data_IF_959800679076
#
_entry.id   IF_959800679076
#
_cell.length_a   1.000
_cell.length_b   1.000
_cell.length_c   1.000
_cell.angle_alpha   90.00
_cell.angle_beta   90.00
_cell.angle_gamma   90.00
#
_symmetry.space_group_name_H-M   'P 1'
#
loop_
_entity.id
_entity.type
_entity.pdbx_description
1 polymer ?
#
# COMPACT_ATOMS: atom_id res chain seq x y z
N UNK A 1 16.46 -0.32 8.67
CA UNK A 1 17.15 0.07 7.23
C UNK A 1 15.48 -0.84 6.89
N UNK A 2 14.86 -0.28 5.95
CA UNK A 2 14.17 -0.61 4.76
C UNK A 2 14.46 -2.08 4.55
N UNK A 3 14.19 -2.98 4.29
CA UNK A 3 13.68 -4.24 3.97
C UNK A 3 13.30 -4.15 2.37
N UNK A 4 12.84 -3.32 1.62
CA UNK A 4 12.43 -3.42 0.43
C UNK A 4 14.05 -3.05 -0.47
N UNK A 5 13.17 -3.99 -1.74
CA UNK A 5 14.33 -4.24 -2.90
C UNK A 5 13.77 -3.82 -4.14
N UNK A 6 14.54 -3.64 -5.15
CA UNK A 6 13.81 -3.31 -6.65
C UNK A 6 13.20 -4.60 -7.11
N UNK A 7 13.31 -5.50 -6.29
CA UNK A 7 12.50 -6.89 -6.85
C UNK A 7 11.10 -6.91 -6.14
N UNK A 8 9.82 -6.63 -7.12
CA UNK A 8 8.51 -7.12 -6.44
C UNK A 8 7.62 -8.26 -6.43
N UNK A 9 8.67 -9.37 -6.85
CA UNK A 9 8.45 -10.14 -6.40
C UNK A 9 8.63 -10.77 -4.68
N UNK A 10 9.96 -10.84 -4.06
CA UNK A 10 10.56 -10.13 -3.27
C UNK A 10 9.56 -9.31 -2.23
N UNK A 11 9.01 -8.24 -2.47
CA UNK A 11 8.68 -6.95 -2.18
C UNK A 11 6.96 -7.76 -1.17
N UNK A 12 6.35 -8.19 -2.45
CA UNK A 12 5.36 -8.95 -2.21
C UNK A 12 5.19 -10.51 -1.05
N UNK A 13 6.51 -11.23 -1.31
CA UNK A 13 6.54 -12.46 -0.73
C UNK A 13 6.62 -11.68 1.26
N UNK A 14 7.41 -10.55 1.32
CA UNK A 14 8.09 -10.24 2.32
C UNK A 14 6.51 -9.74 2.81
N UNK A 15 5.55 -8.96 1.91
CA UNK A 15 4.19 -7.92 2.65
C UNK A 15 3.89 -9.23 3.13
N UNK A 16 3.34 -9.99 2.13
CA UNK A 16 2.45 -11.57 2.69
C UNK A 16 2.89 -11.76 4.29
N UNK A 17 4.29 -12.48 3.76
CA UNK A 17 4.41 -12.68 5.56
C UNK A 17 4.70 -11.76 6.16
N UNK A 18 4.80 -10.63 6.39
CA UNK A 18 4.77 -9.84 7.80
C UNK A 18 3.23 -9.39 8.18
N UNK A 19 2.42 -9.14 7.11
CA UNK A 19 1.16 -8.95 7.25
C UNK A 19 0.22 -9.98 8.06
N UNK A 20 0.97 -11.11 7.23
CA UNK A 20 0.39 -12.43 8.23
C UNK A 20 0.68 -12.88 9.65
N UNK A 21 1.37 -11.77 9.92
CA UNK A 21 2.51 -12.23 11.33
C UNK A 21 1.60 -10.66 12.13
N UNK A 22 1.54 -9.79 11.73
CA UNK A 22 0.92 -8.81 12.41
C UNK A 22 -0.50 -8.30 12.04
N UNK A 23 -1.24 -9.52 11.20
CA UNK A 23 -2.51 -9.00 10.59
C UNK A 23 -2.90 -7.72 10.57
N UNK A 24 -2.07 -6.66 9.99
CA UNK A 24 -1.96 -5.33 10.34
C UNK A 24 -1.84 -5.05 8.19
N UNK A 25 -2.41 -4.07 7.56
CA UNK A 25 -1.55 -3.55 6.39
C UNK A 25 -1.66 -2.38 6.88
N UNK A 26 -0.89 -1.24 6.24
CA UNK A 26 -0.62 0.08 6.39
C UNK A 26 -1.07 1.00 4.83
N UNK A 27 -1.56 1.90 5.42
CA UNK A 27 -1.90 2.89 3.90
C UNK A 27 -1.90 4.29 4.16
N UNK A 28 -1.77 5.42 3.22
CA UNK A 28 -1.67 6.70 3.68
C UNK A 28 -2.72 7.13 3.27
N UNK A 29 -3.72 8.01 3.81
CA UNK A 29 -4.77 8.64 3.74
C UNK A 29 -4.72 10.25 4.16
N UNK A 30 -5.11 11.01 3.00
CA UNK A 30 -5.56 12.33 3.35
C UNK A 30 -6.87 12.97 3.58
N UNK A 31 -6.99 14.29 3.51
CA UNK A 31 -8.65 14.90 3.86
C UNK A 31 -9.17 14.31 2.08
N UNK A 32 -8.36 14.41 1.29
CA UNK A 32 -9.16 13.87 -0.03
C UNK A 32 -9.62 12.50 -0.28
N UNK A 33 -8.66 11.76 0.12
CA UNK A 33 -8.56 10.47 0.38
C UNK A 33 -7.26 9.76 0.33
N UNK A 34 -7.37 8.41 -0.19
CA UNK A 34 -6.62 7.57 0.11
C UNK A 34 -5.56 7.86 -0.71
N UNK A 35 -4.15 7.79 -0.54
CA UNK A 35 -3.13 7.72 -1.87
C UNK A 35 -3.20 6.95 -2.65
N UNK A 36 -3.67 7.54 -4.13
CA UNK A 36 -3.66 6.97 -5.45
C UNK A 36 -2.53 7.40 -6.24
N UNK A 37 -1.66 7.12 -6.90
CA UNK A 37 -0.68 7.67 -7.96
C UNK A 37 -1.27 6.95 -9.31
N UNK A 38 -1.09 7.87 -10.31
CA UNK A 38 -1.55 7.71 -12.07
C UNK A 38 -0.22 6.26 -12.50
N UNK A 39 -0.33 5.31 -12.66
CA UNK A 39 0.53 4.07 -13.21
C UNK A 39 1.03 5.18 -13.92
N UNK A 40 2.94 5.29 -14.20
CA UNK A 40 3.92 5.66 -15.15
C UNK A 40 4.13 4.21 -16.35
N UNK A 41 3.33 3.22 -16.38
CA UNK A 41 3.98 2.62 -16.85
C UNK A 41 2.42 2.37 -18.37
N UNK A 42 0.85 2.32 -17.21
CA UNK A 42 -0.37 2.18 -17.67
C UNK A 42 -1.11 3.70 -17.58
N UNK A 43 -1.43 4.02 -19.23
CA UNK A 43 -2.25 5.22 -18.96
C UNK A 43 -3.32 5.38 -18.46
N UNK A 44 -4.07 5.95 -17.44
CA UNK A 44 -5.47 5.61 -16.81
C UNK A 44 -5.32 4.30 -16.20
N UNK A 45 -4.78 3.69 -15.58
CA UNK A 45 -4.68 2.65 -14.51
C UNK A 45 -3.77 3.26 -12.96
N UNK A 46 -4.71 3.21 -12.23
CA UNK A 46 -4.39 3.98 -10.60
C UNK A 46 -3.82 2.90 -9.45
N UNK A 47 -2.52 3.34 -9.12
CA UNK A 47 -1.94 2.36 -8.67
C UNK A 47 -1.79 3.16 -6.69
N UNK A 48 -2.53 2.02 -5.74
CA UNK A 48 -2.38 2.18 -4.87
C UNK A 48 -1.43 1.83 -4.22
N UNK A 49 -0.62 2.43 -3.35
CA UNK A 49 0.48 1.55 -2.22
C UNK A 49 0.55 1.08 -0.82
N UNK A 50 0.48 0.18 -0.32
CA UNK A 50 0.15 -0.64 0.95
C UNK A 50 1.59 -0.99 1.74
N UNK A 51 1.94 -0.85 2.56
CA UNK A 51 3.15 -1.49 3.41
C UNK A 51 2.28 -2.26 4.44
N UNK A 52 3.56 -3.49 4.79
CA UNK A 52 3.20 -4.49 5.71
C UNK A 52 3.81 -3.53 7.57
N UNK A 53 4.69 -2.75 7.22
CA UNK A 53 5.19 -2.32 8.04
C UNK A 53 4.98 -0.53 8.73
N UNK A 54 4.43 -0.21 9.47
CA UNK A 54 3.97 1.80 9.37
C UNK A 54 5.22 2.02 9.60
N UNK A 55 6.51 1.83 9.74
CA UNK A 55 7.66 2.49 9.78
C UNK A 55 8.16 2.85 8.08
N UNK A 56 8.01 1.61 7.32
CA UNK A 56 8.21 1.68 5.69
C UNK A 56 7.10 2.42 5.18
N UNK A 57 5.87 2.24 5.72
CA UNK A 57 5.07 3.25 5.22
C UNK A 57 5.21 5.02 6.36
N UNK A 58 5.50 5.06 6.79
CA UNK A 58 6.22 6.34 7.40
C UNK A 58 7.43 7.13 6.55
N UNK A 59 8.56 6.21 6.55
CA UNK A 59 9.72 6.05 5.62
C UNK A 59 9.24 6.90 4.55
N UNK A 60 8.24 6.55 3.78
CA UNK A 60 7.53 6.65 2.66
C UNK A 60 7.11 8.01 2.59
N UNK A 61 5.94 8.40 3.94
CA UNK A 61 5.57 9.67 3.96
C UNK A 61 6.16 11.08 4.25
N UNK A 62 7.29 11.04 3.27
CA UNK A 62 8.32 12.35 3.17
C UNK A 62 8.28 12.99 2.19
N UNK A 63 8.38 14.06 2.22
CA UNK A 63 8.28 15.23 0.98
C UNK A 63 6.50 15.23 0.55
N UNK A 64 6.25 14.38 -0.64
CA UNK A 64 5.69 15.10 -1.31
C UNK A 64 4.32 14.65 -0.65
N UNK A 65 4.23 13.45 0.27
CA UNK A 65 3.35 12.69 1.59
C UNK A 65 3.00 13.38 2.53
N UNK A 66 3.63 14.15 2.59
CA UNK A 66 3.89 14.85 4.36
C UNK A 66 2.39 15.30 5.09
N UNK A 67 1.73 15.46 4.29
CA UNK A 67 0.35 15.69 4.24
C UNK A 67 -0.78 14.42 4.67
N UNK A 68 0.07 13.30 4.54
CA UNK A 68 -1.02 12.14 4.54
C UNK A 68 -1.17 11.87 5.77
N UNK A 69 -1.92 10.86 6.66
CA UNK A 69 -1.49 9.55 7.71
C UNK A 69 -1.32 7.97 7.20
N UNK A 70 -0.60 8.01 7.67
CA UNK A 70 -0.21 6.07 8.04
C UNK A 70 -1.46 5.92 8.58
N UNK A 71 -2.49 5.04 8.49
CA UNK A 71 -3.76 4.18 8.82
C UNK A 71 -3.10 3.01 8.54
N UNK A 72 -3.89 2.32 9.67
CA UNK A 72 -4.28 0.78 9.96
C UNK A 72 -5.26 0.20 9.20
N UNK A 73 -5.02 -0.74 8.39
CA UNK A 73 -6.40 -1.62 7.87
C UNK A 73 -5.81 -2.61 8.18
N UNK A 74 -7.15 -3.30 8.89
CA UNK A 74 -6.79 -5.00 9.26
C UNK A 74 -6.79 -5.90 7.94
N UNK A 75 -6.02 -6.41 7.97
CA UNK A 75 -6.13 -7.59 6.87
C UNK A 75 -6.70 -8.33 6.31
N UNK A 76 -8.14 -9.05 7.54
CA UNK A 76 -8.76 -9.55 6.77
C UNK A 76 -9.54 -8.13 5.74
N UNK A 77 -10.11 -7.11 6.51
CA UNK A 77 -10.63 -6.16 5.87
C UNK A 77 -10.26 -5.61 4.80
N UNK A 78 -8.84 -5.76 4.84
CA UNK A 78 -8.13 -5.27 3.53
C UNK A 78 -8.36 -6.66 2.38
N UNK A 79 -8.49 -8.09 2.95
CA UNK A 79 -8.43 -8.94 1.64
C UNK A 79 -10.25 -9.23 1.18
N UNK A 80 -11.02 -8.78 2.02
CA UNK A 80 -12.41 -9.43 2.07
C UNK A 80 -12.79 -8.21 1.32
N UNK A 81 -13.04 -7.00 1.59
CA UNK A 81 -13.01 -5.87 1.42
C UNK A 81 -12.75 -4.92 0.17
N UNK A 82 -11.46 -4.75 0.87
CA UNK A 82 -10.59 -3.79 -0.32
C UNK A 82 -10.22 -4.56 -1.82
N UNK A 83 -9.26 -5.47 -1.81
CA UNK A 83 -9.02 -6.33 -2.92
C UNK A 83 -9.74 -6.09 -3.69
N UNK A 84 -11.06 -6.68 -3.14
CA UNK A 84 -12.36 -6.82 -4.39
C UNK A 84 -12.96 -6.14 -5.16
N UNK A 85 -12.88 -4.39 -3.92
CA UNK A 85 -13.23 -3.07 -4.72
C UNK A 85 -12.05 -3.13 -5.74
N UNK A 86 -10.75 -2.66 -5.57
CA UNK A 86 -9.73 -2.43 -6.37
C UNK A 86 -10.07 -3.01 -7.31
N UNK A 87 -10.19 -4.12 -7.28
CA UNK A 87 -9.67 -5.23 -8.77
C UNK A 87 -11.23 -5.19 -9.59
N UNK A 88 -12.13 -4.60 -8.88
CA UNK A 88 -13.51 -3.79 -9.73
C UNK A 88 -13.53 -2.88 -10.37
N UNK A 89 -12.91 -1.83 -9.41
CA UNK A 89 -12.75 -0.43 -10.29
C UNK A 89 -11.40 -0.69 -11.01
N UNK A 90 -10.41 -1.83 -11.07
CA UNK A 90 -9.35 -1.48 -12.21
C UNK A 90 -8.42 -0.87 -11.82
N UNK A 91 -8.02 -0.94 -9.97
CA UNK A 91 -7.15 -0.26 -9.49
C UNK A 91 -6.16 -1.04 -8.80
N UNK A 92 -4.58 -0.63 -9.54
CA UNK A 92 -3.45 -1.78 -8.96
C UNK A 92 -3.41 -1.60 -7.74
N UNK A 93 -2.49 -2.67 -7.04
CA UNK A 93 -1.84 -2.46 -5.79
C UNK A 93 -0.67 -2.41 -5.72
N UNK A 94 0.11 -1.83 -5.38
CA UNK A 94 1.48 -1.71 -5.00
C UNK A 94 1.58 -1.84 -3.60
N UNK A 95 2.70 -2.67 -3.64
CA UNK A 95 2.92 -3.25 -1.92
C UNK A 95 4.60 -2.94 -1.63
N UNK A 96 5.13 -2.40 -0.71
CA UNK A 96 6.05 -2.55 -0.28
C UNK A 96 7.14 -1.49 -0.63
#
# INVERSE_FOLDING_TARGET
>A
MSKLTADTQANLELFVSETQETKLVWGLRNEEGWLACDSSEFENSEVMPFWSSKEDAQTHNVEEWADFEVLEIPLDIFVEDWLLTLAEDGVLVGVN
#
